data_IF_882111848690
#
_entry.id   IF_882111848690
#
_cell.length_a   1.000
_cell.length_b   1.000
_cell.length_c   1.000
_cell.angle_alpha   90.00
_cell.angle_beta   90.00
_cell.angle_gamma   90.00
#
_symmetry.space_group_name_H-M   'P 1'
#
loop_
_entity.id
_entity.type
_entity.pdbx_description
1 polymer ?
#
# COMPACT_ATOMS: atom_id res chain seq x y z
N UNK A 1 18.58 -3.26 26.13
CA UNK A 1 18.30 -2.71 26.10
C UNK A 1 17.03 -3.17 25.19
N UNK A 2 15.48 -3.21 25.12
CA UNK A 2 15.17 -4.03 23.89
C UNK A 2 14.87 -2.94 22.76
N UNK A 3 15.39 -3.46 21.60
CA UNK A 3 14.97 -2.18 20.54
C UNK A 3 13.01 -2.94 20.21
N UNK A 4 12.22 -2.05 20.48
CA UNK A 4 10.83 -2.57 20.04
C UNK A 4 10.78 -2.17 18.26
N UNK A 5 10.40 -2.83 17.62
CA UNK A 5 10.19 -2.52 16.25
C UNK A 5 8.84 -1.60 16.13
N UNK A 6 8.99 -0.54 16.27
CA UNK A 6 7.82 0.53 15.90
C UNK A 6 7.25 0.80 14.48
N UNK A 7 6.30 0.20 14.59
CA UNK A 7 5.25 -0.87 13.43
C UNK A 7 5.17 1.11 13.02
N UNK A 8 5.45 1.04 11.64
CA UNK A 8 5.52 2.48 10.40
C UNK A 8 3.73 2.50 10.03
N UNK A 9 3.01 4.13 10.43
CA UNK A 9 2.06 4.47 10.15
C UNK A 9 2.09 4.44 8.57
N UNK A 10 1.66 4.04 7.76
CA UNK A 10 1.68 4.45 6.55
C UNK A 10 0.12 4.71 6.25
N UNK A 11 -0.27 6.03 5.83
CA UNK A 11 -1.47 6.60 5.66
C UNK A 11 -2.87 6.53 6.88
N UNK A 12 -2.48 6.25 7.33
CA UNK A 12 -3.05 5.97 8.98
C UNK A 12 -3.37 4.70 9.59
N UNK A 13 -2.43 3.74 8.73
CA UNK A 13 -2.53 2.38 9.65
C UNK A 13 -0.99 1.65 9.74
N UNK A 14 -0.69 1.21 10.82
CA UNK A 14 0.07 0.07 11.14
C UNK A 14 0.44 -1.02 10.14
N UNK A 15 1.48 -0.73 9.81
CA UNK A 15 1.57 -1.67 8.46
C UNK A 15 3.40 -2.23 9.28
N UNK A 16 3.35 -4.08 8.83
CA UNK A 16 4.22 -4.88 9.09
C UNK A 16 5.69 -3.83 8.79
N UNK A 17 6.35 -3.67 9.41
CA UNK A 17 8.01 -3.36 9.43
C UNK A 17 8.76 -4.39 8.19
N UNK A 18 9.09 -4.20 7.19
CA UNK A 18 9.96 -5.39 6.45
C UNK A 18 11.16 -5.07 6.19
N UNK A 19 11.78 -3.46 7.17
CA UNK A 19 13.28 -3.23 6.45
C UNK A 19 13.03 -1.79 6.45
N UNK A 20 14.09 -1.47 5.86
CA UNK A 20 14.46 0.10 5.03
C UNK A 20 13.19 1.02 4.96
N UNK A 21 13.00 1.77 5.97
CA UNK A 21 12.20 2.73 5.49
C UNK A 21 11.77 3.46 4.09
N UNK A 22 10.80 3.23 3.42
CA UNK A 22 10.63 3.51 2.25
C UNK A 22 9.34 2.94 1.42
N UNK A 23 8.90 3.33 0.00
CA UNK A 23 8.06 2.35 -1.01
C UNK A 23 9.42 2.19 -1.67
N UNK A 24 10.18 1.72 -1.12
CA UNK A 24 11.53 1.46 -2.20
C UNK A 24 11.58 -0.05 -2.75
N UNK A 25 10.84 -0.92 -2.76
CA UNK A 25 10.41 -1.79 -3.28
C UNK A 25 8.77 -2.57 -3.78
N UNK A 26 8.92 -2.98 -4.88
CA UNK A 26 7.74 -3.05 -5.18
C UNK A 26 6.93 -4.47 -3.99
N UNK A 27 7.25 -4.86 -3.81
CA UNK A 27 6.68 -5.87 -2.59
C UNK A 27 6.12 -4.95 -1.33
N UNK A 28 6.48 -3.88 -0.73
CA UNK A 28 5.90 -2.99 -0.29
C UNK A 28 4.54 -2.19 -0.39
N UNK A 29 4.73 -2.29 -1.57
CA UNK A 29 3.66 -1.78 -2.21
C UNK A 29 2.08 -3.06 -2.29
N UNK A 30 2.39 -4.03 -2.53
CA UNK A 30 2.04 -5.60 -2.37
C UNK A 30 1.07 -5.40 -0.98
N UNK A 31 2.21 -5.33 0.09
CA UNK A 31 1.78 -5.10 1.61
C UNK A 31 0.55 -4.47 1.95
N UNK A 32 0.95 -2.93 1.41
CA UNK A 32 0.09 -1.79 1.67
C UNK A 32 -1.42 -2.56 1.01
N UNK A 33 -1.53 -2.66 -0.20
CA UNK A 33 -3.00 -3.11 -0.79
C UNK A 33 -3.38 -4.12 -0.52
N UNK A 34 -2.59 -5.35 0.11
CA UNK A 34 -3.65 -6.47 0.94
C UNK A 34 -3.62 -5.87 2.49
N UNK A 35 -3.16 -4.84 2.93
CA UNK A 35 -3.68 -3.96 4.28
C UNK A 35 -4.78 -3.83 3.68
N UNK A 36 -5.11 -2.89 3.23
CA UNK A 36 -6.15 -1.80 2.56
C UNK A 36 -7.43 -2.81 2.50
N UNK A 37 -6.87 -3.61 1.58
CA UNK A 37 -7.99 -4.93 1.47
C UNK A 37 -8.75 -5.48 2.40
N UNK A 38 -7.78 -6.31 3.18
CA UNK A 38 -8.28 -6.66 4.61
C UNK A 38 -8.45 -5.75 5.44
N UNK A 39 -8.76 -4.29 5.52
CA UNK A 39 -9.29 -3.41 6.20
C UNK A 39 -10.75 -3.18 5.81
N UNK A 40 -10.99 -3.01 4.48
CA UNK A 40 -12.29 -3.49 3.73
C UNK A 40 -12.90 -4.38 4.07
N UNK A 41 -12.45 -5.64 3.84
CA UNK A 41 -12.95 -6.81 4.28
C UNK A 41 -13.47 -6.93 5.89
N UNK A 42 -12.76 -6.58 6.61
CA UNK A 42 -13.13 -7.24 8.03
C UNK A 42 -14.12 -5.40 8.58
N UNK A 43 -14.51 -4.72 7.48
CA UNK A 43 -15.26 -3.64 7.74
C UNK A 43 -14.66 -2.53 8.27
N UNK A 44 -13.11 -2.45 8.81
CA UNK A 44 -12.42 -0.84 9.22
C UNK A 44 -12.82 -0.28 8.59
N UNK A 45 -12.99 -0.48 7.18
CA UNK A 45 -12.86 0.82 6.80
C UNK A 45 -14.07 0.73 5.45
N UNK A 46 -14.31 1.73 4.88
CA UNK A 46 -15.60 1.89 4.11
C UNK A 46 -14.74 1.95 2.86
N UNK A 47 -15.64 1.02 1.63
CA UNK A 47 -15.18 1.50 0.39
C UNK A 47 -14.29 2.58 -0.34
N UNK A 48 -15.15 3.73 -0.02
CA UNK A 48 -14.73 4.88 -0.34
C UNK A 48 -13.09 5.17 0.37
N UNK A 49 -13.00 5.12 2.00
CA UNK A 49 -12.30 4.83 2.22
C UNK A 49 -10.87 4.24 1.79
N UNK A 50 -11.15 3.16 1.47
CA UNK A 50 -10.03 2.26 0.72
C UNK A 50 -9.70 2.82 -0.71
N UNK A 51 -10.69 2.95 -1.74
CA UNK A 51 -10.22 3.90 -3.17
C UNK A 51 -9.79 4.75 -3.02
N UNK A 52 -9.54 5.66 -2.04
CA UNK A 52 -8.89 6.80 -1.86
C UNK A 52 -7.70 6.62 -1.21
N UNK A 53 -7.72 5.43 -0.34
CA UNK A 53 -5.68 4.84 0.04
C UNK A 53 -5.40 4.47 -1.04
N UNK A 54 -6.04 3.85 -1.86
CA UNK A 54 -5.58 3.04 -2.94
C UNK A 54 -4.96 4.04 -3.94
N UNK A 55 -6.01 5.08 -4.30
CA UNK A 55 -5.65 6.24 -5.50
C UNK A 55 -4.62 7.06 -4.91
N UNK A 56 -4.43 7.13 -3.87
CA UNK A 56 -2.95 7.81 -3.56
C UNK A 56 -1.60 7.00 -3.23
N UNK A 57 -2.13 5.77 -2.88
CA UNK A 57 -0.93 4.82 -3.53
C UNK A 57 -0.52 4.79 -5.08
N UNK A 58 -1.26 5.13 -5.56
CA UNK A 58 -1.03 5.56 -7.02
C UNK A 58 0.11 6.74 -7.32
N UNK A 59 -0.46 7.55 -6.59
CA UNK A 59 0.15 8.41 -7.01
C UNK A 59 1.34 8.71 -6.22
N UNK A 60 1.46 8.11 -5.43
CA UNK A 60 2.49 8.09 -4.82
C UNK A 60 3.70 7.46 -5.70
N UNK A 61 3.51 6.05 -6.14
CA UNK A 61 4.28 5.01 -6.90
C UNK A 61 4.83 6.26 -8.05
N UNK A 62 3.55 6.78 -8.67
CA UNK A 62 3.86 7.46 -9.93
C UNK A 62 5.11 8.69 -9.84
N UNK A 63 4.98 9.35 -8.62
CA UNK A 63 6.06 10.94 -8.71
C UNK A 63 7.12 10.34 -7.75
N UNK A 64 7.64 8.94 -7.39
CA UNK A 64 8.67 8.68 -6.63
C UNK A 64 9.63 8.44 -7.48
N UNK A 65 10.90 8.94 -7.37
CA UNK A 65 12.02 9.19 -8.08
C UNK A 65 12.71 7.68 -8.95
N UNK A 66 12.28 6.52 -7.52
CA UNK A 66 12.86 5.28 -7.40
C UNK A 66 12.04 4.00 -7.84
N UNK A 67 10.41 4.61 -7.98
CA UNK A 67 9.73 3.79 -8.74
C UNK A 67 10.09 4.62 -10.32
N UNK A 68 10.90 3.39 -11.21
CA UNK A 68 11.19 4.20 -12.42
C UNK A 68 11.33 2.60 -13.54
N UNK A 69 10.41 2.84 -14.73
CA UNK A 69 10.32 1.70 -15.65
C UNK A 69 9.94 0.47 -15.45
N UNK A 70 10.12 -0.94 -15.52
CA UNK A 70 9.58 -2.14 -15.35
C UNK A 70 9.10 -1.93 -13.16
N UNK A 71 9.68 -1.51 -12.59
CA UNK A 71 9.93 -1.37 -11.77
C UNK A 71 8.20 -0.66 -11.27
N UNK A 72 8.13 0.75 -11.84
CA UNK A 72 7.15 1.57 -11.69
C UNK A 72 5.86 1.38 -11.90
N UNK A 73 6.02 -0.11 -13.36
CA UNK A 73 4.74 -0.47 -14.24
C UNK A 73 4.22 -1.76 -13.08
N UNK A 74 4.85 -2.07 -12.51
CA UNK A 74 4.97 -3.34 -11.60
C UNK A 74 4.17 -2.71 -10.38
N UNK A 75 4.56 -1.74 -9.76
CA UNK A 75 3.73 -1.39 -8.48
C UNK A 75 2.30 -0.89 -8.82
N UNK A 76 2.25 0.22 -9.96
CA UNK A 76 1.06 0.30 -10.48
C UNK A 76 0.15 -0.80 -10.78
N UNK A 77 0.52 -1.53 -11.35
CA UNK A 77 -0.32 -3.12 -11.71
C UNK A 77 -0.42 -3.50 -10.62
N UNK A 78 0.04 -3.69 -9.16
CA UNK A 78 -0.16 -4.60 -7.91
C UNK A 78 -1.29 -3.21 -7.09
N UNK A 79 -1.84 -2.31 -7.22
CA UNK A 79 -1.89 -1.13 -7.15
C UNK A 79 -3.44 -1.46 -8.07
N UNK A 80 -3.31 -1.30 -9.33
CA UNK A 80 -4.51 -1.47 -9.95
C UNK A 80 -5.47 -2.36 -10.05
N UNK A 81 -4.83 -3.81 -9.52
CA UNK A 81 -5.29 -5.32 -9.59
C UNK A 81 -5.94 -4.95 -8.15
N UNK A 82 -5.54 -3.95 -7.24
CA UNK A 82 -6.30 -4.25 -5.95
C UNK A 82 -7.50 -3.08 -6.04
N UNK A 83 -7.39 -2.53 -6.71
CA UNK A 83 -8.71 -1.52 -7.27
C UNK A 83 -9.94 -2.27 -7.80
N UNK A 84 -9.54 -3.27 -8.77
CA UNK A 84 -10.25 -4.09 -9.50
C UNK A 84 -10.81 -5.33 -8.72
N UNK A 85 -9.84 -5.83 -7.25
CA UNK A 85 -10.41 -6.64 -5.95
C UNK A 85 -11.87 -5.86 -5.31
N UNK A 86 -11.39 -4.58 -5.13
CA UNK A 86 -11.99 -3.47 -4.51
C UNK A 86 -13.46 -3.19 -4.92
N UNK A 87 -13.31 -3.33 -6.31
CA UNK A 87 -14.46 -3.12 -7.05
C UNK A 87 -15.69 -3.87 -6.69
N UNK A 88 -15.31 -5.64 -6.73
CA UNK A 88 -15.89 -6.58 -6.80
C UNK A 88 -16.30 -7.05 -5.32
N UNK A 89 -15.73 -5.95 -4.58
CA UNK A 89 -16.15 -6.32 -2.86
C UNK A 89 -17.29 -5.50 -2.42
#
# INVERSE_FOLDING_TARGET
MVLGRRKNVYLGKRVKDRGKKGLDEVVEVEDIVEAILSDRKSGRISRRRAASRMNLMKLVVMRDRDFKGKKRERAIKVVDEGIKKLKKM
#
